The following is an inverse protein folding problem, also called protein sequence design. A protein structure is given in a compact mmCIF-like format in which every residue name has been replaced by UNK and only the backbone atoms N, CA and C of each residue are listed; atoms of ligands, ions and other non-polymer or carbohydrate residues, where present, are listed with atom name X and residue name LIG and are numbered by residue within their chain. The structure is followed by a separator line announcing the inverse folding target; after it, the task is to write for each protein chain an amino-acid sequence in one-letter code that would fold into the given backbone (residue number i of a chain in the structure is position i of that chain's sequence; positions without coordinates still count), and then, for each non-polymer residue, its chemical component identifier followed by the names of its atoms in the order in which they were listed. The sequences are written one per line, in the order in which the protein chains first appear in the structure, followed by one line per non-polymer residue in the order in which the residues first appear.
data_IF_489045164778
#
_entry.id   IF_489045164778
#
_cell.length_a   1.000
_cell.length_b   1.000
_cell.length_c   1.000
_cell.angle_alpha   90.00
_cell.angle_beta   90.00
_cell.angle_gamma   90.00
#
_symmetry.space_group_name_H-M   'P 1'
#
loop_
_entity.id
_entity.type
_entity.pdbx_description
1 polymer ?
#
# COMPACT_ATOMS: atom_id res chain seq x y z
N UNK A 1 30.78 76.49 18.31
CA UNK A 1 29.38 75.01 17.74
C UNK A 1 29.70 74.37 16.56
N UNK A 2 29.20 75.94 15.83
CA UNK A 2 29.33 74.96 14.15
C UNK A 2 30.83 74.99 13.70
N UNK A 3 31.57 75.44 13.93
CA UNK A 3 33.18 74.76 13.48
C UNK A 3 33.44 73.76 14.25
N UNK A 4 32.85 72.99 15.12
CA UNK A 4 33.20 71.59 15.09
C UNK A 4 32.58 70.37 14.48
N UNK A 5 30.90 70.90 14.18
CA UNK A 5 30.25 70.52 13.27
C UNK A 5 30.91 70.38 11.81
N UNK A 6 31.52 71.77 11.33
CA UNK A 6 32.18 71.10 10.25
C UNK A 6 32.99 70.53 9.70
N UNK A 7 33.64 70.23 10.61
CA UNK A 7 35.27 69.50 10.64
C UNK A 7 34.93 68.30 11.16
N UNK A 8 33.54 67.78 11.45
CA UNK A 8 33.22 66.19 11.87
C UNK A 8 32.56 65.81 10.18
N UNK A 9 31.60 66.81 9.90
CA UNK A 9 31.25 66.76 8.62
C UNK A 9 32.37 66.37 7.40
N UNK A 10 33.71 66.77 7.33
CA UNK A 10 34.38 66.42 6.51
C UNK A 10 35.40 65.03 6.92
N UNK A 11 35.31 64.88 7.57
CA UNK A 11 36.11 63.68 8.69
C UNK A 11 35.18 62.01 8.22
N UNK A 12 33.88 62.35 8.07
CA UNK A 12 32.49 61.59 7.07
C UNK A 12 32.62 61.34 6.01
N UNK A 13 33.10 61.98 5.13
CA UNK A 13 32.91 62.06 3.41
C UNK A 13 34.57 60.98 3.37
N UNK A 14 35.40 61.14 3.84
CA UNK A 14 36.57 60.24 4.00
C UNK A 14 36.62 58.75 4.56
N UNK A 15 35.96 58.97 6.06
CA UNK A 15 35.27 57.16 6.20
C UNK A 15 34.50 56.39 5.47
N UNK A 16 33.31 57.40 5.18
CA UNK A 16 32.41 56.60 3.94
C UNK A 16 32.89 56.15 2.92
N UNK A 17 33.95 56.83 2.41
CA UNK A 17 34.47 56.34 1.08
C UNK A 17 35.99 55.67 1.43
N UNK A 18 36.76 55.44 2.19
CA UNK A 18 37.58 54.23 3.16
C UNK A 18 36.62 53.19 3.28
N UNK A 19 35.09 53.14 3.47
CA UNK A 19 34.44 51.77 3.89
C UNK A 19 34.07 51.69 2.66
N UNK A 20 33.66 52.30 1.82
CA UNK A 20 33.35 51.96 0.45
C UNK A 20 34.23 51.32 -0.59
N UNK A 21 35.10 51.48 -0.59
CA UNK A 21 36.39 51.00 -1.22
C UNK A 21 36.95 49.94 -0.80
N UNK A 22 37.13 49.73 0.89
CA UNK A 22 37.06 48.42 1.34
C UNK A 22 36.32 47.33 1.42
N UNK A 23 35.34 47.63 1.34
CA UNK A 23 34.05 46.95 0.72
C UNK A 23 34.27 46.18 -0.82
N UNK A 24 34.43 47.45 -1.94
CA UNK A 24 35.34 47.07 -3.00
C UNK A 24 35.50 45.95 -3.35
N UNK A 25 36.59 46.05 -2.38
CA UNK A 25 38.10 45.39 -2.50
C UNK A 25 37.73 44.04 -2.30
N UNK A 26 36.89 43.99 -0.83
CA UNK A 26 36.51 42.71 -0.68
C UNK A 26 35.93 42.00 -1.19
N UNK A 27 34.60 42.78 -1.84
CA UNK A 27 33.72 42.03 -3.20
C UNK A 27 34.34 41.46 -4.25
N UNK A 28 35.43 42.55 -4.98
CA UNK A 28 36.43 41.86 -5.67
C UNK A 28 36.99 40.63 -5.58
N UNK A 29 37.59 40.47 -4.18
CA UNK A 29 38.46 39.51 -3.87
C UNK A 29 37.63 38.13 -3.82
N UNK A 30 36.27 38.63 -3.41
CA UNK A 30 35.48 37.13 -3.07
C UNK A 30 35.06 37.08 -4.07
N UNK A 31 34.48 37.23 -5.37
CA UNK A 31 34.33 37.09 -6.56
C UNK A 31 35.62 36.70 -7.37
N UNK A 32 36.65 36.91 -7.22
CA UNK A 32 37.89 36.38 -7.43
C UNK A 32 38.17 34.98 -7.53
N UNK A 33 37.96 34.73 -6.16
CA UNK A 33 38.10 33.82 -5.45
C UNK A 33 36.92 32.13 -5.78
N UNK A 34 35.98 32.61 -6.20
CA UNK A 34 34.51 32.28 -6.60
C UNK A 34 34.72 31.72 -8.03
N UNK A 35 35.09 32.90 -8.29
CA UNK A 35 35.13 32.27 -9.96
C UNK A 35 36.79 31.06 -9.92
N UNK A 36 37.16 31.24 -9.31
CA UNK A 36 38.53 29.78 -9.29
C UNK A 36 38.26 28.64 -8.85
N UNK A 37 37.44 28.66 -7.76
CA UNK A 37 36.40 27.61 -7.42
C UNK A 37 35.38 27.08 -8.31
N UNK A 38 34.51 27.71 -8.34
CA UNK A 38 34.08 28.02 -9.83
C UNK A 38 34.07 26.77 -10.88
N UNK A 39 35.27 27.80 -11.35
CA UNK A 39 35.80 26.82 -12.47
C UNK A 39 37.01 25.75 -12.48
N UNK A 40 37.30 25.42 -11.11
CA UNK A 40 38.38 24.43 -10.69
C UNK A 40 37.27 22.88 -10.50
N UNK A 41 35.88 23.39 -9.94
CA UNK A 41 34.71 22.37 -9.62
C UNK A 41 34.25 22.23 -10.96
N UNK A 42 34.59 23.16 -12.16
CA UNK A 42 33.97 22.84 -13.58
C UNK A 42 35.06 21.73 -14.56
N UNK A 43 36.30 22.34 -13.93
CA UNK A 43 37.40 21.47 -14.33
C UNK A 43 37.61 20.33 -14.64
N UNK A 44 37.35 20.09 -12.36
CA UNK A 44 37.43 18.99 -11.83
C UNK A 44 36.31 17.90 -12.52
N UNK A 45 35.32 18.18 -13.48
CA UNK A 45 34.44 17.34 -13.57
C UNK A 45 33.07 16.44 -12.79
N UNK A 46 33.51 17.01 -11.51
CA UNK A 46 33.17 15.61 -10.32
C UNK A 46 31.91 16.15 -10.33
N UNK A 47 31.48 16.65 -9.96
CA UNK A 47 29.91 17.52 -9.95
C UNK A 47 29.21 17.32 -11.06
N UNK A 48 30.07 17.23 -12.29
CA UNK A 48 29.09 16.71 -13.22
C UNK A 48 28.83 15.19 -13.42
N UNK A 49 29.75 14.92 -13.53
CA UNK A 49 29.61 12.74 -13.48
C UNK A 49 28.81 12.50 -11.92
N UNK A 50 29.38 13.14 -10.73
CA UNK A 50 28.13 12.84 -9.83
C UNK A 50 26.43 12.53 -10.69
N UNK A 51 26.65 14.11 -10.69
CA UNK A 51 24.60 13.86 -11.17
C UNK A 51 24.80 12.99 -12.64
N UNK A 52 24.93 12.53 -12.90
CA UNK A 52 24.97 11.56 -14.50
C UNK A 52 25.17 10.31 -13.45
N UNK A 53 25.89 10.27 -12.37
CA UNK A 53 25.76 8.71 -11.71
C UNK A 53 24.72 8.73 -11.04
N UNK A 54 24.09 9.82 -10.27
CA UNK A 54 23.02 9.83 -9.60
C UNK A 54 21.68 9.43 -10.23
N UNK A 55 21.59 9.88 -11.48
CA UNK A 55 20.72 9.88 -12.08
C UNK A 55 20.72 8.30 -12.61
N UNK A 56 21.34 7.65 -13.26
CA UNK A 56 21.67 6.36 -13.60
C UNK A 56 21.20 5.49 -12.24
N UNK A 57 21.63 5.70 -11.25
CA UNK A 57 20.90 5.51 -9.66
C UNK A 57 19.66 5.38 -9.79
N UNK A 58 18.88 6.36 -9.84
CA UNK A 58 17.64 6.45 -9.53
C UNK A 58 16.95 5.56 -10.26
N UNK A 59 17.23 5.79 -11.84
CA UNK A 59 16.22 5.12 -13.20
C UNK A 59 16.40 3.74 -12.83
N UNK A 60 17.56 3.30 -12.62
CA UNK A 60 17.64 1.63 -12.31
C UNK A 60 16.84 1.15 -10.61
N UNK A 61 16.81 2.20 -9.36
CA UNK A 61 16.02 1.88 -8.51
C UNK A 61 14.29 2.04 -8.74
N UNK A 62 14.13 2.89 -9.64
CA UNK A 62 12.69 2.61 -10.32
C UNK A 62 11.77 1.99 -10.99
N UNK A 63 13.14 1.66 -11.96
CA UNK A 63 12.82 0.59 -12.60
C UNK A 63 12.63 -0.70 -11.95
N UNK A 64 13.39 -1.24 -11.15
CA UNK A 64 13.57 -2.11 -10.28
C UNK A 64 12.31 -2.27 -9.40
N UNK A 65 11.71 -1.09 -9.09
CA UNK A 65 10.46 -1.50 -7.60
C UNK A 65 9.78 -1.56 -8.46
N UNK A 66 9.22 -1.25 -10.19
CA UNK A 66 8.67 -1.49 -10.70
C UNK A 66 8.34 -3.24 -11.32
N UNK A 67 9.60 -3.29 -11.50
CA UNK A 67 9.71 -4.85 -12.25
C UNK A 67 9.23 -5.72 -10.95
N UNK A 68 9.51 -5.41 -9.51
CA UNK A 68 9.35 -6.35 -8.33
C UNK A 68 7.81 -6.01 -7.67
N UNK A 69 7.21 -4.54 -7.63
CA UNK A 69 6.09 -4.64 -7.38
C UNK A 69 4.72 -5.15 -8.21
N UNK A 70 4.87 -4.65 -9.55
CA UNK A 70 3.83 -4.65 -10.94
C UNK A 70 4.17 -5.80 -11.52
N UNK A 71 4.97 -5.90 -12.34
CA UNK A 71 5.71 -6.73 -13.29
C UNK A 71 5.62 -8.08 -12.64
N UNK A 72 6.13 -8.82 -11.53
CA UNK A 72 7.03 -9.31 -11.01
C UNK A 72 8.05 -10.41 -11.51
N UNK A 73 8.67 -9.80 -12.17
CA UNK A 73 9.45 -10.44 -13.23
C UNK A 73 10.92 -10.67 -12.64
N UNK A 74 11.20 -10.31 -11.62
CA UNK A 74 12.49 -10.31 -10.74
C UNK A 74 12.13 -11.12 -9.55
N UNK A 75 13.38 -11.62 -8.91
CA UNK A 75 13.70 -12.23 -7.16
C UNK A 75 12.63 -13.24 -6.85
N UNK A 76 12.32 -14.51 -7.90
CA UNK A 76 11.41 -15.28 -7.77
C UNK A 76 11.74 -16.60 -6.62
N UNK A 77 13.06 -16.52 -6.15
CA UNK A 77 13.32 -16.99 -4.98
C UNK A 77 13.90 -16.12 -4.03
N UNK A 78 13.21 -16.56 -2.69
CA UNK A 78 12.83 -15.50 -1.68
C UNK A 78 14.39 -15.55 -0.75
N UNK A 79 15.65 -16.68 -0.77
CA UNK A 79 16.04 -17.07 0.31
C UNK A 79 17.76 -16.11 -0.11
N UNK A 80 17.93 -15.52 -0.86
CA UNK A 80 18.96 -14.62 -1.51
C UNK A 80 19.03 -13.34 -1.93
N UNK A 81 20.10 -12.74 -1.90
CA UNK A 81 20.28 -11.63 -3.11
C UNK A 81 20.02 -12.35 -4.67
N UNK A 82 19.01 -12.28 -5.13
CA UNK A 82 18.29 -12.39 -6.56
C UNK A 82 18.73 -11.83 -7.83
N UNK A 83 19.02 -10.85 -7.51
CA UNK A 83 19.39 -9.83 -8.74
C UNK A 83 20.78 -8.99 -8.26
N UNK A 84 21.86 -8.94 -9.31
CA UNK A 84 22.90 -8.64 -9.63
C UNK A 84 22.69 -8.25 -11.16
N UNK A 85 22.40 -6.88 -11.45
CA UNK A 85 22.88 -6.80 -12.61
C UNK A 85 24.64 -6.53 -13.05
N UNK A 86 24.63 -7.24 -14.04
CA UNK A 86 26.26 -6.10 -14.25
C UNK A 86 25.83 -4.73 -15.20
N UNK A 87 26.90 -4.04 -15.12
CA UNK A 87 26.75 -2.44 -15.07
C UNK A 87 26.32 -2.48 -16.89
N UNK A 88 25.27 -1.86 -16.72
CA UNK A 88 24.91 -1.57 -18.08
C UNK A 88 24.71 0.08 -18.71
N UNK A 89 24.80 0.38 -19.79
CA UNK A 89 24.31 1.79 -19.57
C UNK A 89 23.48 2.12 -19.69
N UNK A 90 22.88 3.26 -18.35
CA UNK A 90 21.88 3.89 -19.02
C UNK A 90 21.68 5.17 -19.71
N UNK A 91 20.12 5.48 -19.63
CA UNK A 91 19.92 6.87 -20.52
C UNK A 91 20.85 7.85 -20.72
N UNK A 92 21.24 7.98 -20.13
CA UNK A 92 22.24 9.34 -20.08
C UNK A 92 24.05 8.62 -20.63
N UNK A 93 23.81 7.48 -20.90
CA UNK A 93 25.44 7.59 -20.96
C UNK A 93 26.24 7.17 -20.04
N UNK A 94 25.61 7.23 -18.82
CA UNK A 94 26.42 6.68 -17.56
C UNK A 94 26.12 5.12 -17.10
N UNK A 95 26.60 4.45 -16.33
CA UNK A 95 26.20 2.59 -16.04
C UNK A 95 26.00 2.66 -14.73
N UNK A 96 24.70 1.77 -14.68
CA UNK A 96 24.40 1.54 -13.70
C UNK A 96 24.05 -0.14 -12.81
N UNK A 97 23.85 -0.17 -12.36
CA UNK A 97 23.87 -1.37 -11.47
C UNK A 97 22.84 -1.58 -10.48
N UNK A 98 22.42 -2.98 -10.04
CA UNK A 98 21.34 -2.59 -8.81
C UNK A 98 21.62 -4.16 -8.44
N UNK A 99 21.26 -4.19 -6.57
CA UNK A 99 21.46 -5.16 -5.82
C UNK A 99 20.02 -5.32 -5.22
N UNK A 100 19.32 -6.53 -5.60
CA UNK A 100 18.09 -6.85 -4.73
C UNK A 100 18.07 -7.88 -3.85
N UNK A 101 17.46 -7.61 -2.78
CA UNK A 101 17.74 -8.57 -1.69
C UNK A 101 16.21 -8.68 -1.43
N UNK A 102 15.93 -10.03 -0.91
CA UNK A 102 14.15 -10.44 -0.46
C UNK A 102 14.62 -10.96 1.51
N UNK A 103 14.32 -10.25 2.48
CA UNK A 103 14.99 -10.78 3.45
C UNK A 103 13.48 -11.17 4.24
N UNK A 104 13.36 -12.55 3.76
CA UNK A 104 12.38 -13.37 4.36
C UNK A 104 11.97 -13.32 6.01
N UNK A 105 13.41 -13.31 6.79
CA UNK A 105 13.69 -13.35 7.78
C UNK A 105 13.12 -12.05 9.02
N UNK A 106 12.56 -11.08 7.83
CA UNK A 106 12.16 -9.46 8.43
C UNK A 106 11.41 -9.10 7.21
N UNK A 107 10.96 -9.51 6.80
CA UNK A 107 9.80 -9.42 5.49
C UNK A 107 10.10 -8.05 5.09
N UNK A 108 11.01 -7.68 4.66
CA UNK A 108 11.31 -6.46 3.82
C UNK A 108 12.13 -6.93 2.64
N UNK A 109 11.91 -6.30 1.34
CA UNK A 109 12.83 -5.94 0.44
C UNK A 109 13.73 -5.25 0.04
N UNK A 110 14.67 -5.01 -0.12
CA UNK A 110 15.90 -4.21 -0.09
C UNK A 110 16.94 -3.91 -1.23
N UNK A 111 16.49 -2.85 -2.19
CA UNK A 111 17.28 -2.18 -3.60
C UNK A 111 18.46 -1.31 -3.16
N UNK A 112 19.45 -1.72 -3.53
CA UNK A 112 20.39 -0.88 -3.49
C UNK A 112 21.19 -0.87 -5.44
N UNK A 113 21.04 0.39 -5.89
CA UNK A 113 20.85 0.75 -6.85
C UNK A 113 22.25 1.56 -7.08
N UNK A 114 22.89 1.63 -8.15
CA UNK A 114 24.37 2.09 -8.17
C UNK A 114 24.71 2.68 -9.55
N UNK A 115 24.90 3.90 -9.61
CA UNK A 115 25.16 4.60 -11.01
C UNK A 115 26.50 4.89 -10.90
N UNK A 116 27.21 4.89 -11.82
CA UNK A 116 28.81 5.14 -12.35
C UNK A 116 28.97 5.86 -13.85
N UNK A 117 29.72 7.42 -13.51
CA UNK A 117 30.23 8.06 -14.40
C UNK A 117 31.12 8.29 -14.54
N UNK A 118 31.99 8.39 -15.83
CA UNK A 118 31.64 7.70 -17.01
C UNK A 118 31.68 6.54 -17.09
N UNK A 119 30.57 6.59 -18.66
CA UNK A 119 29.95 5.12 -18.40
C UNK A 119 30.11 4.54 -20.01
N UNK A 120 30.09 3.51 -20.49
CA UNK A 120 30.28 3.01 -21.42
C UNK A 120 29.83 2.02 -21.80
N UNK A 121 30.37 1.09 -23.18
CA UNK A 121 29.12 -0.18 -23.60
C UNK A 121 30.71 -1.11 -24.08
N UNK A 122 31.37 -1.90 -22.98
CA UNK A 122 31.01 -2.13 -21.81
C UNK A 122 31.55 -0.60 -20.57
N UNK A 123 30.61 -1.01 -19.50
CA UNK A 123 30.97 -0.03 -18.23
C UNK A 123 32.42 0.11 -17.91
N UNK A 124 32.85 0.85 -17.86
CA UNK A 124 34.20 0.86 -17.65
C UNK A 124 34.69 0.76 -15.78
N UNK A 125 35.77 0.30 -15.75
CA UNK A 125 35.99 -0.58 -14.02
C UNK A 125 37.44 -0.21 -14.04
N UNK A 126 37.97 0.29 -14.97
CA UNK A 126 39.75 0.70 -14.95
C UNK A 126 40.21 1.72 -14.81
N UNK A 127 38.96 2.88 -14.84
CA UNK A 127 39.68 4.21 -14.88
C UNK A 127 39.77 4.34 -13.33
N UNK A 128 40.79 5.50 -13.28
CA UNK A 128 41.37 5.99 -11.73
C UNK A 128 40.25 7.09 -11.35
N UNK A 129 39.41 7.44 -12.47
CA UNK A 129 38.47 8.70 -12.06
C UNK A 129 37.22 8.64 -12.18
N UNK A 130 36.32 7.94 -11.71
CA UNK A 130 34.87 7.57 -11.54
C UNK A 130 34.53 7.95 -10.23
N UNK A 131 32.95 8.98 -10.46
CA UNK A 131 32.01 9.03 -9.50
C UNK A 131 31.17 8.14 -9.86
N UNK A 132 30.55 7.41 -8.12
CA UNK A 132 29.87 6.42 -7.98
C UNK A 132 28.47 7.14 -7.25
N UNK A 133 27.31 6.67 -7.11
CA UNK A 133 26.14 7.23 -6.23
C UNK A 133 25.18 5.97 -6.23
N UNK A 134 24.34 6.33 -5.17
CA UNK A 134 23.84 4.79 -4.56
C UNK A 134 22.75 4.97 -3.95
N UNK A 135 21.38 4.73 -4.65
CA UNK A 135 20.58 4.67 -3.53
C UNK A 135 20.06 3.90 -3.10
N UNK A 136 19.17 3.61 -1.72
CA UNK A 136 18.81 2.03 -1.24
C UNK A 136 17.62 2.87 -0.83
N UNK A 137 16.80 1.72 -1.24
CA UNK A 137 15.35 1.61 -1.02
C UNK A 137 14.54 0.40 -0.17
N UNK A 138 14.10 0.47 0.91
CA UNK A 138 13.69 -0.70 1.40
C UNK A 138 11.85 -0.72 1.43
N UNK A 139 11.06 -1.30 1.17
CA UNK A 139 10.38 -1.50 1.04
C UNK A 139 9.09 -3.12 1.71
N UNK A 140 8.03 -2.99 2.74
CA UNK A 140 7.90 -4.63 3.17
C UNK A 140 7.60 -5.13 1.55
N UNK A 141 7.76 -6.83 1.87
CA UNK A 141 7.65 -7.75 0.90
C UNK A 141 6.04 -8.13 1.10
N UNK A 142 5.39 -8.31 -0.02
CA UNK A 142 3.98 -9.08 -0.37
C UNK A 142 4.17 -10.01 -0.08
N UNK A 143 5.29 -10.43 -0.17
CA UNK A 143 5.06 -12.59 0.03
C UNK A 143 5.46 -12.93 1.82
N UNK A 144 5.67 -11.53 2.39
CA UNK A 144 6.15 -11.79 3.58
C UNK A 144 5.05 -11.73 4.71
N UNK A 145 3.81 -11.19 4.18
CA UNK A 145 2.77 -10.81 5.28
C UNK A 145 1.73 -12.01 5.57
N UNK A 146 2.27 -13.10 5.10
CA UNK A 146 1.12 -14.39 4.89
C UNK A 146 0.11 -14.20 4.64
N UNK A 147 -0.21 -13.29 3.63
CA UNK A 147 -1.14 -12.65 3.00
C UNK A 147 -1.64 -13.82 1.98
N UNK A 148 -3.12 -14.71 2.29
CA UNK A 148 -3.15 -15.27 0.94
C UNK A 148 -4.12 -14.66 -0.02
N UNK A 149 -4.62 -13.62 -0.57
CA UNK A 149 -4.79 -12.35 -1.18
C UNK A 149 -5.10 -11.14 -0.68
N UNK A 150 -4.49 -10.49 -1.78
CA UNK A 150 -5.48 -8.76 -1.59
C UNK A 150 -5.59 -8.22 -2.96
N UNK A 151 -6.81 -7.49 -2.53
CA UNK A 151 -7.58 -6.94 -3.63
C UNK A 151 -7.88 -5.57 -3.32
N UNK A 152 -6.83 -4.24 -4.52
CA UNK A 152 -7.20 -2.93 -3.92
C UNK A 152 -8.08 -2.36 -4.50
N UNK A 153 -8.68 -3.06 -5.43
CA UNK A 153 -9.58 -2.35 -6.78
C UNK A 153 -9.20 -1.00 -7.58
N UNK A 154 -8.35 -0.49 -6.81
CA UNK A 154 -7.37 0.31 -7.89
C UNK A 154 -7.00 0.35 -9.21
N UNK A 155 -7.44 -1.02 -10.08
CA UNK A 155 -7.12 -0.80 -11.80
C UNK A 155 -8.31 -0.17 -12.00
N UNK A 156 -7.91 0.01 -13.06
CA UNK A 156 -8.72 1.23 -14.23
C UNK A 156 -8.81 -0.07 -14.73
N UNK A 157 -10.22 0.27 -15.49
CA UNK A 157 -11.42 -0.70 -16.73
C UNK A 157 -11.51 -1.68 -17.11
N UNK A 158 -10.72 -2.47 -15.81
CA UNK A 158 -10.55 -3.70 -16.64
C UNK A 158 -11.95 -4.88 -15.68
N UNK A 159 -12.25 -5.67 -16.31
CA UNK A 159 -13.06 -6.94 -15.69
C UNK A 159 -12.53 -7.77 -14.93
N UNK A 160 -11.14 -8.00 -14.59
CA UNK A 160 -10.02 -8.52 -14.39
C UNK A 160 -10.13 -7.47 -12.86
N UNK A 161 -10.44 -8.27 -11.71
CA UNK A 161 -9.81 -7.51 -9.86
C UNK A 161 -8.30 -8.51 -9.77
N UNK A 162 -7.36 -7.84 -10.05
CA UNK A 162 -5.82 -8.25 -9.59
C UNK A 162 -5.85 -8.73 -8.33
N UNK A 163 -4.99 -9.91 -7.81
CA UNK A 163 -4.40 -10.07 -6.74
C UNK A 163 -3.29 -9.48 -6.48
N UNK A 164 -3.27 -8.75 -5.47
CA UNK A 164 -1.31 -8.08 -5.03
C UNK A 164 -0.51 -8.98 -4.70
N UNK A 165 -0.77 -10.09 -4.36
CA UNK A 165 0.08 -11.63 -3.69
C UNK A 165 0.13 -11.70 -4.78
N UNK A 166 1.36 -12.77 -4.29
CA UNK A 166 2.25 -13.85 -5.08
C UNK A 166 1.54 -14.74 -5.52
N UNK A 167 0.37 -15.02 -4.83
CA UNK A 167 -0.49 -16.10 -5.12
C UNK A 167 -1.83 -15.98 -6.39
N UNK A 168 -1.70 -15.07 -6.68
CA UNK A 168 -2.48 -15.15 -8.63
C UNK A 168 -3.84 -15.42 -8.09
N UNK A 169 -4.56 -14.91 -6.89
CA UNK A 169 -6.18 -15.09 -6.85
C UNK A 169 -6.86 -13.91 -7.75
N UNK A 170 -6.65 -13.60 -9.02
CA UNK A 170 -7.32 -12.67 -9.76
C UNK A 170 -8.56 -13.13 -9.50
N UNK A 171 -9.85 -12.13 -9.45
CA UNK A 171 -11.19 -12.23 -9.58
C UNK A 171 -11.27 -11.49 -11.17
N UNK A 172 -13.00 -11.82 -11.08
CA UNK A 172 -13.56 -10.86 -12.24
C UNK A 172 -14.86 -11.03 -11.65
N UNK A 173 -15.13 -9.25 -12.28
CA UNK A 173 -16.40 -9.03 -11.55
C UNK A 173 -17.59 -9.74 -12.01
N UNK A 174 -18.64 -9.44 -11.61
CA UNK A 174 -20.09 -10.77 -11.65
C UNK A 174 -19.17 -12.55 -12.00
N UNK A 175 -19.85 -12.95 -13.20
CA UNK A 175 -19.62 -14.10 -13.39
C UNK A 175 -18.64 -14.49 -14.80
N UNK A 176 -18.39 -13.65 -15.57
CA UNK A 176 -17.15 -13.98 -16.94
C UNK A 176 -16.57 -12.56 -16.80
N UNK A 177 -15.51 -12.69 -18.05
CA UNK A 177 -14.16 -11.33 -18.43
C UNK A 177 -15.40 -10.35 -19.05
N UNK A 178 -17.02 -10.89 -19.30
CA UNK A 178 -17.95 -9.40 -20.13
C UNK A 178 -18.66 -8.66 -19.02
N UNK A 179 -18.64 -7.62 -19.42
CA UNK A 179 -19.39 -6.23 -18.86
C UNK A 179 -21.22 -7.17 -18.57
N UNK A 180 -21.38 -7.39 -17.54
CA UNK A 180 -23.11 -8.03 -17.24
C UNK A 180 -23.09 -6.37 -16.22
N UNK A 181 -24.59 -6.51 -16.40
CA UNK A 181 -25.75 -6.05 -15.61
C UNK A 181 -25.41 -5.77 -13.77
N UNK A 182 -24.60 -7.16 -13.69
CA UNK A 182 -24.30 -7.42 -12.04
C UNK A 182 -23.06 -7.21 -11.71
N UNK A 183 -22.10 -6.31 -12.63
CA UNK A 183 -20.78 -5.88 -11.98
C UNK A 183 -20.85 -5.10 -11.32
N UNK A 184 -20.40 -5.07 -10.02
CA UNK A 184 -20.11 -3.75 -9.12
C UNK A 184 -19.32 -2.53 -10.36
N UNK A 185 -19.38 -1.75 -9.47
CA UNK A 185 -19.24 -0.62 -10.86
C UNK A 185 -17.50 0.28 -9.83
N UNK A 186 -16.93 0.51 -10.53
CA UNK A 186 -15.31 0.86 -10.17
C UNK A 186 -16.04 2.48 -9.64
N UNK A 187 -15.54 2.75 -8.59
CA UNK A 187 -15.53 4.42 -8.17
C UNK A 187 -14.13 4.86 -8.17
N UNK A 188 -13.89 6.05 -8.61
CA UNK A 188 -12.81 6.50 -8.59
C UNK A 188 -12.72 8.27 -8.29
N UNK A 189 -14.04 8.78 -8.17
CA UNK A 189 -14.74 10.05 -7.64
C UNK A 189 -15.14 10.46 -6.17
N UNK A 190 -15.08 9.12 -5.45
CA UNK A 190 -15.78 9.80 -4.18
C UNK A 190 -14.39 9.52 -3.19
N UNK A 191 -14.60 10.79 -2.01
CA UNK A 191 -13.05 10.59 -1.08
C UNK A 191 -13.18 9.34 -0.51
N UNK A 192 -11.88 8.73 -1.09
CA UNK A 192 -11.48 7.07 -1.24
C UNK A 192 -11.02 7.39 -0.09
N UNK A 193 -11.39 5.94 0.65
CA UNK A 193 -10.00 5.28 1.79
C UNK A 193 -8.77 6.02 1.79
N UNK A 194 -8.35 5.87 0.33
CA UNK A 194 -7.05 5.83 -0.36
C UNK A 194 -6.93 6.60 -1.78
N UNK A 195 -5.93 7.41 -2.54
CA UNK A 195 -5.94 7.35 -3.83
C UNK A 195 -5.91 6.22 -4.44
N UNK A 196 -7.09 6.27 -5.15
CA UNK A 196 -7.04 4.94 -5.71
C UNK A 196 -8.27 4.91 -6.30
N UNK A 197 -9.30 3.62 -6.32
CA UNK A 197 -10.32 3.26 -7.01
C UNK A 197 -10.91 1.98 -5.89
N UNK A 198 -12.78 1.96 -5.80
CA UNK A 198 -12.94 1.34 -4.84
C UNK A 198 -14.27 0.66 -5.93
N UNK A 199 -14.89 -0.50 -5.57
CA UNK A 199 -15.95 -1.54 -5.95
C UNK A 199 -17.00 -0.81 -5.01
N UNK A 200 -18.58 -0.25 -5.82
CA UNK A 200 -19.69 -0.31 -5.43
C UNK A 200 -20.74 -0.97 -6.10
N UNK A 201 -21.41 -1.86 -4.72
CA UNK A 201 -22.43 -2.66 -5.19
C UNK A 201 -23.70 -1.82 -5.32
N UNK A 202 -24.28 -1.71 -6.28
CA UNK A 202 -25.79 -0.85 -5.88
C UNK A 202 -27.18 -1.41 -5.49
N UNK A 203 -27.14 -3.02 -6.33
CA UNK A 203 -28.48 -3.64 -5.80
C UNK A 203 -28.07 -4.70 -5.18
N UNK A 204 -29.38 -5.44 -4.50
CA UNK A 204 -29.48 -6.69 -3.47
C UNK A 204 -29.70 -7.61 -4.78
N UNK A 205 -29.89 -7.99 -5.67
CA UNK A 205 -30.13 -8.90 -6.33
C UNK A 205 -29.02 -9.78 -6.34
N UNK A 206 -27.30 -9.26 -7.08
CA UNK A 206 -26.35 -10.27 -7.12
C UNK A 206 -24.73 -9.49 -8.07
N UNK A 207 -25.19 -7.93 -7.52
CA UNK A 207 -23.46 -7.95 -7.57
C UNK A 207 -22.35 -8.42 -6.99
N UNK A 208 -21.26 -8.55 -7.61
CA UNK A 208 -20.46 -9.58 -7.06
C UNK A 208 -18.80 -9.06 -8.01
N UNK A 209 -18.08 -9.97 -6.92
CA UNK A 209 -16.77 -10.28 -7.86
C UNK A 209 -16.11 -12.14 -7.14
N UNK A 210 -16.50 -12.28 -8.26
CA UNK A 210 -15.48 -14.02 -8.00
C UNK A 210 -14.58 -14.02 -8.14
N UNK A 211 -13.94 -14.75 -7.34
CA UNK A 211 -12.38 -15.40 -7.59
C UNK A 211 -12.08 -17.16 -7.35
N UNK A 212 -11.95 -17.41 -8.35
CA UNK A 212 -11.46 -19.27 -8.91
C UNK A 212 -10.84 -19.69 -7.69
N UNK A 213 -11.40 -20.78 -7.21
CA UNK A 213 -10.81 -21.42 -6.35
C UNK A 213 -9.15 -21.88 -6.49
N UNK A 214 -8.33 -21.56 -5.05
CA UNK A 214 -7.28 -21.49 -5.19
C UNK A 214 -6.52 -22.29 -3.93
N UNK A 215 -5.64 -23.18 -3.45
CA UNK A 215 -5.11 -23.58 -2.65
C UNK A 215 -4.79 -22.38 -1.10
N UNK A 216 -4.20 -21.22 -2.18
CA UNK A 216 -3.80 -20.14 -1.03
C UNK A 216 -4.91 -19.70 -0.26
N UNK A 217 -6.20 -19.73 -0.69
CA UNK A 217 -7.11 -19.07 0.06
C UNK A 217 -8.01 -20.24 0.65
N UNK A 218 -7.30 -21.79 0.41
CA UNK A 218 -8.28 -22.74 1.05
C UNK A 218 -7.55 -23.02 2.23
N UNK A 219 -7.79 -22.12 3.19
CA UNK A 219 -7.44 -21.77 4.85
C UNK A 219 -8.16 -22.69 5.45
N UNK A 220 -7.16 -23.29 6.81
CA UNK A 220 -7.74 -24.17 7.69
C UNK A 220 -7.50 -23.54 9.18
N UNK A 221 -6.58 -22.74 9.60
CA UNK A 221 -5.99 -21.76 10.44
C UNK A 221 -4.89 -21.74 10.22
N UNK A 222 -4.19 -20.80 11.23
CA UNK A 222 -4.99 -19.35 11.73
C UNK A 222 -5.52 -18.93 10.35
N UNK A 223 -6.46 -18.01 10.56
CA UNK A 223 -7.10 -16.65 9.32
C UNK A 223 -7.10 -15.54 9.82
N UNK A 224 -6.66 -14.61 8.95
CA UNK A 224 -6.78 -13.02 9.42
C UNK A 224 -7.77 -12.52 8.06
N UNK A 225 -9.33 -11.27 8.33
CA UNK A 225 -9.53 -10.89 6.82
C UNK A 225 -10.13 -9.57 7.43
N UNK A 226 -9.39 -8.74 6.53
CA UNK A 226 -9.51 -7.06 7.24
C UNK A 226 -10.30 -6.18 5.43
N UNK A 227 -11.23 -5.61 5.89
CA UNK A 227 -12.13 -5.05 4.78
C UNK A 227 -12.15 -3.63 4.87
N UNK A 228 -11.87 -2.54 4.09
CA UNK A 228 -12.77 -1.21 4.13
C UNK A 228 -14.31 -1.00 3.61
N UNK A 229 -15.20 -0.88 4.54
CA UNK A 229 -16.54 -0.65 4.18
C UNK A 229 -17.03 0.60 4.20
N UNK A 230 -18.09 0.92 3.40
CA UNK A 230 -19.11 1.55 3.38
C UNK A 230 -20.39 1.37 3.15
N UNK A 231 -21.35 1.46 3.80
CA UNK A 231 -22.54 1.15 3.86
C UNK A 231 -23.32 2.47 3.03
N UNK A 232 -24.44 1.73 2.10
CA UNK A 232 -25.49 2.81 1.55
C UNK A 232 -26.44 2.49 1.62
N UNK A 233 -26.90 1.87 2.86
CA UNK A 233 -28.19 1.25 2.96
C UNK A 233 -28.07 0.37 4.43
N UNK A 234 -29.53 0.65 5.60
CA UNK A 234 -29.26 0.13 6.45
C UNK A 234 -29.09 -1.64 6.33
N UNK A 235 -28.09 -2.40 7.40
CA UNK A 235 -27.81 -3.39 7.44
C UNK A 235 -29.04 -3.39 8.10
N UNK A 236 -30.04 -4.69 7.62
CA UNK A 236 -31.50 -5.43 8.27
C UNK A 236 -30.71 -6.93 7.96
N UNK A 237 -30.56 -7.42 8.88
CA UNK A 237 -30.03 -9.14 9.22
C UNK A 237 -28.52 -9.18 8.44
N UNK A 238 -27.45 -10.16 8.11
CA UNK A 238 -26.41 -10.08 7.24
C UNK A 238 -26.28 -9.19 6.03
N UNK A 239 -25.38 -9.38 5.88
CA UNK A 239 -24.15 -8.34 4.50
C UNK A 239 -23.48 -9.31 4.31
N UNK A 240 -22.99 -9.75 2.97
CA UNK A 240 -21.33 -10.36 2.73
C UNK A 240 -20.72 -9.22 2.69
N UNK A 241 -19.43 -9.24 3.49
CA UNK A 241 -18.34 -8.63 2.74
C UNK A 241 -17.69 -9.78 1.69
N UNK A 242 -17.22 -10.72 2.24
CA UNK A 242 -16.95 -11.83 1.46
C UNK A 242 -17.52 -13.26 2.16
N UNK A 243 -17.87 -14.17 1.68
CA UNK A 243 -17.83 -15.61 1.36
C UNK A 243 -17.28 -16.47 0.77
N UNK A 244 -16.49 -17.48 1.22
CA UNK A 244 -16.01 -18.75 0.44
C UNK A 244 -16.92 -20.18 0.44
N UNK A 245 -17.31 -20.85 -0.04
CA UNK A 245 -18.52 -21.53 -0.28
C UNK A 245 -19.63 -21.41 -1.40
N UNK A 246 -19.94 -23.26 -1.89
CA UNK A 246 -21.19 -23.07 -2.39
C UNK A 246 -22.80 -23.08 -1.56
N UNK A 247 -23.41 -22.34 -1.73
CA UNK A 247 -24.61 -22.26 -1.55
C UNK A 247 -24.69 -22.44 -0.24
N UNK A 248 -25.71 -22.76 0.28
CA UNK A 248 -26.89 -22.46 1.65
C UNK A 248 -25.83 -23.21 2.78
N UNK A 249 -25.20 -24.45 2.67
CA UNK A 249 -24.89 -25.10 3.42
C UNK A 249 -23.36 -25.03 3.29
N UNK A 250 -22.53 -25.19 2.23
CA UNK A 250 -21.42 -25.45 2.24
C UNK A 250 -20.22 -23.99 2.15
N UNK A 251 -20.83 -23.07 2.92
CA UNK A 251 -19.90 -22.02 3.58
C UNK A 251 -18.83 -22.21 4.11
N UNK A 252 -17.68 -22.28 3.66
CA UNK A 252 -16.42 -22.88 4.13
C UNK A 252 -15.94 -21.80 5.63
N UNK A 253 -15.96 -20.44 4.90
CA UNK A 253 -15.63 -19.25 5.96
C UNK A 253 -16.56 -18.17 5.02
N UNK A 254 -16.78 -17.35 6.11
CA UNK A 254 -17.18 -15.66 5.53
C UNK A 254 -17.51 -15.04 6.63
N UNK A 255 -17.38 -13.41 6.09
CA UNK A 255 -17.45 -12.20 6.84
C UNK A 255 -18.34 -11.48 6.50
N UNK A 256 -18.89 -11.23 8.01
CA UNK A 256 -20.13 -10.18 7.68
C UNK A 256 -20.71 -9.14 8.23
N UNK A 257 -21.40 -7.89 7.63
CA UNK A 257 -21.74 -7.22 8.68
C UNK A 257 -23.22 -7.88 9.04
N UNK A 258 -23.96 -7.50 10.42
CA UNK A 258 -24.88 -8.14 10.68
C UNK A 258 -25.61 -6.85 11.62
N UNK A 259 -27.05 -6.73 11.71
CA UNK A 259 -27.63 -5.86 12.31
C UNK A 259 -29.19 -6.41 12.54
N UNK A 260 -29.69 -6.96 13.82
CA UNK A 260 -30.75 -7.66 13.89
C UNK A 260 -31.65 -6.75 13.79
N UNK A 261 -33.44 -6.99 14.06
CA UNK A 261 -34.29 -6.24 14.20
C UNK A 261 -34.47 -5.38 15.15
N UNK A 262 -34.15 -5.91 16.39
CA UNK A 262 -33.90 -4.92 17.68
C UNK A 262 -32.28 -4.98 18.37
N UNK A 263 -31.92 -4.40 17.78
CA UNK A 263 -30.50 -4.10 18.65
C UNK A 263 -29.59 -3.39 17.33
N UNK A 264 -28.14 -3.58 18.19
CA UNK A 264 -27.20 -2.89 17.35
C UNK A 264 -25.86 -3.49 16.55
N UNK A 265 -25.33 -2.74 15.68
CA UNK A 265 -25.00 -3.65 14.41
C UNK A 265 -23.64 -3.85 15.14
N UNK A 266 -23.30 -5.09 14.70
CA UNK A 266 -21.99 -6.15 14.83
C UNK A 266 -21.44 -6.72 13.74
N UNK A 267 -20.35 -7.01 13.73
CA UNK A 267 -19.74 -8.06 12.47
C UNK A 267 -19.80 -9.79 13.18
N UNK A 268 -19.92 -10.11 11.95
CA UNK A 268 -20.21 -12.02 12.10
C UNK A 268 -19.25 -13.14 11.30
N UNK A 269 -18.31 -13.50 11.55
CA UNK A 269 -17.80 -14.66 11.37
C UNK A 269 -18.38 -15.68 11.21
N UNK A 270 -18.52 -16.04 10.09
CA UNK A 270 -19.02 -18.01 10.23
C UNK A 270 -17.66 -19.14 9.13
N UNK A 271 -17.67 -19.89 9.81
CA UNK A 271 -17.13 -21.30 9.32
C UNK A 271 -17.51 -22.23 9.62
N UNK A 272 -17.06 -23.51 8.60
CA UNK A 272 -17.72 -25.23 8.78
C UNK A 272 -16.49 -25.68 9.43
N UNK A 273 -16.28 -26.61 10.01
CA UNK A 273 -15.58 -27.73 10.50
C UNK A 273 -15.62 -28.45 9.67
N UNK A 274 -14.25 -29.90 9.81
CA UNK A 274 -14.24 -30.88 9.21
C UNK A 274 -15.42 -31.84 9.32
N UNK A 275 -16.08 -31.49 10.31
CA UNK A 275 -17.15 -32.75 10.34
C UNK A 275 -18.72 -31.99 9.48
N UNK A 276 -18.49 -30.93 9.04
CA UNK A 276 -19.49 -30.27 8.45
C UNK A 276 -20.18 -29.13 9.18
N UNK A 277 -19.90 -29.30 10.40
CA UNK A 277 -20.68 -28.48 11.26
C UNK A 277 -20.23 -27.09 11.02
N UNK A 278 -21.72 -26.18 11.44
CA UNK A 278 -21.43 -24.73 10.97
C UNK A 278 -21.30 -24.04 12.28
N UNK A 279 -20.87 -22.92 11.91
CA UNK A 279 -20.39 -22.17 13.18
C UNK A 279 -20.38 -20.73 13.02
N UNK A 280 -21.40 -19.76 13.57
CA UNK A 280 -21.48 -18.54 14.01
C UNK A 280 -20.79 -17.65 14.83
N UNK A 281 -19.82 -17.03 15.09
CA UNK A 281 -19.44 -16.43 15.78
C UNK A 281 -19.61 -14.55 15.58
N UNK A 282 -19.86 -13.94 16.61
CA UNK A 282 -20.09 -12.40 16.67
C UNK A 282 -19.55 -11.46 17.71
N UNK A 283 -19.37 -10.05 17.20
CA UNK A 283 -18.56 -9.25 17.97
C UNK A 283 -19.75 -8.49 19.26
N UNK A 284 -18.90 -8.11 20.08
CA UNK A 284 -19.43 -6.84 20.80
C UNK A 284 -20.44 -6.21 19.86
N UNK A 285 -21.54 -5.82 20.38
CA UNK A 285 -22.47 -4.26 19.43
C UNK A 285 -21.47 -3.11 19.70
N UNK A 286 -21.71 -2.31 18.57
CA UNK A 286 -20.54 -1.19 18.24
C UNK A 286 -21.28 -0.06 18.14
N UNK A 287 -23.06 -0.33 18.12
CA UNK A 287 -24.31 1.07 18.12
C UNK A 287 -24.60 0.72 16.82
N UNK A 288 -25.45 1.74 16.03
CA UNK A 288 -26.30 1.86 14.88
C UNK A 288 -25.08 1.94 13.60
N UNK A 289 -25.13 1.34 12.98
CA UNK A 289 -24.51 1.62 11.29
C UNK A 289 -24.26 2.51 11.16
N UNK A 290 -22.99 3.15 10.68
CA UNK A 290 -22.82 4.64 10.34
C UNK A 290 -22.74 4.51 8.78
N UNK A 291 -24.25 4.77 8.54
CA UNK A 291 -24.17 5.31 6.55
C UNK A 291 -23.55 6.22 6.12
N UNK A 292 -23.29 6.40 4.87
CA UNK A 292 -21.97 6.92 4.08
C UNK A 292 -21.08 7.25 5.01
N UNK A 293 -20.29 6.28 5.35
CA UNK A 293 -18.72 6.50 6.13
C UNK A 293 -17.95 5.18 6.17
N UNK A 294 -17.16 5.29 5.79
CA UNK A 294 -15.85 4.03 6.00
C UNK A 294 -15.71 3.93 7.07
N UNK A 295 -15.64 2.42 7.39
CA UNK A 295 -15.20 1.74 8.26
C UNK A 295 -14.42 0.87 7.97
N UNK A 296 -13.26 0.61 8.95
CA UNK A 296 -12.44 -0.74 8.57
C UNK A 296 -12.95 -1.91 9.24
N UNK A 297 -13.35 -2.96 8.73
CA UNK A 297 -13.02 -4.12 9.60
C UNK A 297 -12.46 -5.37 9.65
N UNK A 298 -12.35 -5.82 10.88
CA UNK A 298 -11.71 -7.15 10.61
C UNK A 298 -12.10 -7.84 11.80
N UNK A 299 -11.82 -9.28 11.58
CA UNK A 299 -11.75 -10.66 12.02
C UNK A 299 -10.08 -11.54 12.32
N UNK A 300 -9.89 -11.53 13.58
CA UNK A 300 -8.89 -12.56 12.99
C UNK A 300 -8.89 -13.63 14.01
N UNK A 301 -8.70 -15.36 13.57
CA UNK A 301 -9.17 -16.54 14.24
C UNK A 301 -7.60 -17.45 14.48
N UNK A 302 -7.25 -17.73 15.41
CA UNK A 302 -5.85 -18.30 15.94
C UNK A 302 -6.27 -20.01 16.33
N UNK A 303 -7.36 -20.38 15.65
CA UNK A 303 -8.18 -21.87 16.21
C UNK A 303 -8.27 -21.93 17.43
N UNK A 304 -8.00 -20.76 18.70
CA UNK A 304 -8.44 -20.88 19.70
C UNK A 304 -9.20 -19.76 20.29
N UNK A 305 -9.34 -18.65 19.81
CA UNK A 305 -9.88 -17.68 20.01
C UNK A 305 -10.22 -16.53 18.49
N UNK A 306 -11.55 -16.19 18.70
CA UNK A 306 -11.77 -15.18 17.86
C UNK A 306 -11.93 -13.91 18.00
N UNK A 307 -11.50 -13.18 17.62
CA UNK A 307 -11.56 -11.38 17.70
C UNK A 307 -11.86 -10.56 16.91
N UNK A 308 -13.14 -9.29 16.87
CA UNK A 308 -13.29 -8.56 16.08
C UNK A 308 -12.65 -7.20 16.47
N UNK A 309 -12.43 -6.91 15.05
CA UNK A 309 -12.10 -4.99 15.29
C UNK A 309 -12.91 -4.47 14.70
N UNK A 310 -13.36 -2.80 14.77
CA UNK A 310 -13.51 -1.54 14.06
C UNK A 310 -12.33 -0.66 14.24
N UNK A 311 -11.76 0.00 12.95
CA UNK A 311 -10.96 0.93 13.27
C UNK A 311 -9.79 0.83 13.59
N UNK A 312 -9.55 -0.53 13.67
CA UNK A 312 -8.37 -0.86 14.73
C UNK A 312 -8.55 -1.44 16.05
N UNK A 313 -9.70 -1.20 16.57
CA UNK A 313 -9.75 -1.07 17.89
C UNK A 313 -10.70 -2.16 18.48
N UNK A 314 -10.51 -3.34 19.12
CA UNK A 314 -10.87 -4.72 19.55
C UNK A 314 -12.47 -4.43 20.05
N UNK A 315 -12.94 -5.42 19.71
CA UNK A 315 -14.72 -5.11 20.02
C UNK A 315 -15.09 -6.38 21.23
N UNK A 316 -14.95 -5.88 21.98
CA UNK A 316 -15.07 -6.78 23.46
C UNK A 316 -13.94 -7.94 23.70
N UNK A 317 -13.97 -8.70 24.33
CA UNK A 317 -12.98 -9.62 24.51
C UNK A 317 -13.34 -11.39 23.85
N UNK A 318 -11.61 -11.55 23.23
CA UNK A 318 -11.64 -12.72 22.68
C UNK A 318 -12.68 -13.76 23.00
N UNK A 319 -12.99 -14.08 21.62
CA UNK A 319 -14.23 -15.50 21.84
C UNK A 319 -13.74 -16.89 21.65
N UNK A 320 -13.68 -17.74 22.66
CA UNK A 320 -13.53 -18.45 22.75
C UNK A 320 -13.88 -19.76 21.63
N UNK A 321 -13.29 -20.11 20.94
CA UNK A 321 -13.36 -21.04 19.82
C UNK A 321 -12.31 -22.33 19.06
N UNK A 322 -12.20 -23.59 18.97
CA UNK A 322 -11.33 -24.78 18.87
C UNK A 322 -11.64 -25.26 17.76
N UNK A 323 -12.37 -25.06 17.18
CA UNK A 323 -12.81 -25.94 15.92
C UNK A 323 -12.49 -25.92 14.67
N UNK A 324 -11.14 -26.26 13.48
CA UNK A 324 -10.81 -26.00 12.61
C UNK A 324 -11.33 -25.24 11.52
N UNK A 325 -11.11 -24.70 10.61
CA UNK A 325 -11.82 -24.66 9.04
C UNK A 325 -11.85 -25.85 8.47
N UNK A 326 -13.22 -26.12 7.62
CA UNK A 326 -12.58 -26.88 6.76
C UNK A 326 -11.82 -26.28 5.40
N UNK A 327 -11.42 -27.07 4.64
CA UNK A 327 -11.06 -26.11 2.93
C UNK A 327 -11.64 -27.06 2.12
N UNK A 328 -12.35 -25.92 1.49
CA UNK A 328 -13.13 -26.00 0.27
C UNK A 328 -12.52 -25.79 -0.91
N UNK A 329 -13.59 -26.23 -1.90
CA UNK A 329 -13.04 -26.13 -3.42
C UNK A 329 -14.08 -25.32 -4.27
N UNK A 330 -14.37 -24.73 -3.61
CA UNK A 330 -15.56 -23.13 -3.64
C UNK A 330 -14.69 -22.01 -4.02
N UNK A 331 -15.47 -21.14 -5.15
CA UNK A 331 -15.05 -20.00 -5.38
C UNK A 331 -15.57 -18.95 -4.43
N UNK A 332 -14.25 -17.65 -3.80
CA UNK A 332 -14.62 -16.78 -3.25
C UNK A 332 -15.27 -16.04 -3.73
N UNK A 333 -16.63 -15.22 -2.96
CA UNK A 333 -16.79 -13.69 -3.80
C UNK A 333 -16.82 -12.81 -2.56
N UNK A 334 -17.20 -11.91 -3.13
CA UNK A 334 -17.51 -10.44 -2.85
C UNK A 334 -18.48 -10.28 -2.93
N UNK A 335 -19.59 -9.00 -1.75
CA UNK A 335 -20.75 -9.05 -1.86
C UNK A 335 -22.17 -9.65 -2.19
N UNK A 336 -21.80 -11.09 -2.54
CA UNK A 336 -22.92 -11.81 -2.94
C UNK A 336 -22.85 -12.99 -1.92
N UNK A 337 -24.01 -13.40 -1.00
CA UNK A 337 -24.89 -14.53 -0.73
C UNK A 337 -25.60 -15.23 -1.69
N UNK A 338 -25.19 -16.39 -2.94
CA UNK A 338 -25.91 -16.53 -3.92
C UNK A 338 -27.68 -17.53 -3.20
N UNK A 339 -27.92 -17.81 -2.16
CA UNK A 339 -28.50 -18.29 -1.01
C UNK A 339 -29.53 -17.27 -0.86
N UNK A 340 -29.18 -16.23 -0.55
CA UNK A 340 -30.39 -15.16 -0.07
C UNK A 340 -29.42 -13.79 -0.31
N UNK A 341 -30.57 -13.29 -1.37
CA UNK A 341 -30.27 -11.89 -1.73
C UNK A 341 -30.58 -11.06 -1.07
N UNK A 342 -31.38 -11.07 0.01
CA UNK A 342 -31.41 -10.18 0.92
C UNK A 342 -30.12 -9.74 1.78
N UNK A 343 -29.54 -10.37 1.98
CA UNK A 343 -27.70 -10.80 2.34
C UNK A 343 -26.77 -10.26 1.77
N UNK A 344 -26.79 -9.95 0.52
CA UNK A 344 -26.04 -9.15 -0.07
C UNK A 344 -25.58 -7.71 0.36
N UNK A 345 -24.66 -7.14 -0.18
CA UNK A 345 -23.67 -6.03 0.43
C UNK A 345 -24.51 -5.15 -0.43
N UNK A 346 -24.87 -3.53 0.07
CA UNK A 346 -25.35 -2.64 -0.75
C UNK A 346 -23.82 -1.30 -0.30
N UNK A 347 -23.19 -1.04 -0.64
CA UNK A 347 -22.10 -0.54 -0.13
C UNK A 347 -21.09 -0.23 -1.53
N UNK A 348 -19.88 0.46 -0.58
CA UNK A 348 -18.81 0.54 -1.28
C UNK A 348 -17.73 -0.36 -0.40
N UNK A 349 -16.77 -1.01 -0.99
CA UNK A 349 -15.68 -2.13 -0.20
C UNK A 349 -14.71 -1.69 -0.76
N UNK A 350 -13.42 -1.56 -0.45
CA UNK A 350 -11.70 -1.59 -0.35
C UNK A 350 -11.20 -1.88 0.10
N UNK A 351 -9.65 -2.82 -0.25
CA UNK A 351 -8.76 -2.94 0.20
C UNK A 351 -8.95 -4.40 1.40
N UNK A 352 -9.66 -5.14 0.25
CA UNK A 352 -9.86 -6.38 0.82
C UNK A 352 -8.76 -7.46 1.32
N UNK A 353 -8.53 -7.86 2.08
CA UNK A 353 -6.99 -8.44 2.73
C UNK A 353 -7.66 -9.66 3.72
N UNK A 354 -6.99 -11.18 2.98
CA UNK A 354 -6.95 -12.46 3.75
C UNK A 354 -5.68 -12.89 3.81
N UNK A 355 -5.23 -13.28 5.58
CA UNK A 355 -4.44 -13.88 6.00
C UNK A 355 -4.56 -14.94 6.30
N UNK A 356 -3.35 -15.96 5.89
CA UNK A 356 -2.82 -16.69 6.59
C UNK A 356 -2.31 -17.14 7.41
N UNK A 357 -2.33 -15.85 8.62
CA UNK A 357 -1.69 -15.81 10.13
C UNK A 357 -2.86 -15.06 10.74
N UNK A 358 -2.83 -15.52 12.00
CA UNK A 358 -3.75 -14.43 13.22
C UNK A 358 -2.65 -13.10 13.35
N UNK A 359 -3.58 -11.65 13.02
CA UNK A 359 -3.10 -10.44 13.12
C UNK A 359 -2.87 -10.32 14.59
N UNK A 360 -2.16 -9.85 15.05
CA UNK A 360 -2.66 -8.85 16.78
C UNK A 360 -2.89 -7.61 16.33
N UNK A 361 -2.94 -7.04 17.53
CA UNK A 361 -3.71 -6.10 17.49
C UNK A 361 -3.37 -5.28 17.15
N UNK A 362 -1.55 -4.79 17.46
CA UNK A 362 -0.72 -3.66 16.83
C UNK A 362 -0.96 -3.97 15.56
N UNK A 363 -1.07 -5.15 14.97
CA UNK A 363 -0.94 -5.20 13.30
C UNK A 363 -2.26 -5.05 12.30
N UNK A 364 -3.20 -4.97 13.48
CA UNK A 364 -4.75 -4.67 12.84
C UNK A 364 -4.73 -2.97 12.91
N UNK A 365 -4.23 -2.74 13.99
CA UNK A 365 -4.34 -1.40 13.61
C UNK A 365 -3.33 -0.48 12.92
N UNK A 366 -1.97 -1.45 12.55
CA UNK A 366 -1.33 -0.92 11.45
C UNK A 366 -2.10 -1.25 9.77
N UNK A 367 -2.79 -2.52 10.20
CA UNK A 367 -3.74 -2.03 8.80
C UNK A 367 -4.67 -0.75 8.28
N UNK A 368 -5.36 -0.55 9.26
CA UNK A 368 -6.25 0.78 9.23
C UNK A 368 -5.64 1.98 9.24
N UNK A 369 -4.37 1.92 10.23
CA UNK A 369 -3.59 3.13 9.58
C UNK A 369 -2.90 3.38 8.53
N UNK A 370 -2.79 2.36 7.70
CA UNK A 370 -1.83 2.25 6.57
C UNK A 370 -2.68 3.31 5.42
N UNK A 371 -4.28 2.75 5.31
CA UNK A 371 -5.08 3.18 4.24
C UNK A 371 -6.15 4.36 5.48
N UNK A 372 -6.47 4.63 6.24
CA UNK A 372 -7.67 5.15 6.78
C UNK A 372 -7.40 6.88 6.37
N UNK A 373 -8.89 7.05 5.68
CA UNK A 373 -8.74 8.90 5.48
C UNK A 373 -8.43 9.30 6.07
N UNK A 374 -7.35 10.45 6.10
CA UNK A 374 -7.07 11.90 6.60
C UNK A 374 -7.91 12.57 7.08
N UNK A 375 -7.66 13.23 8.76
CA UNK A 375 -8.64 13.36 9.80
C UNK A 375 -9.29 12.67 10.49
N UNK A 376 -10.23 13.06 11.54
CA UNK A 376 -11.25 12.45 12.37
C UNK A 376 -12.14 11.98 12.07
N UNK A 377 -12.72 10.92 12.66
CA UNK A 377 -13.86 10.14 11.81
C UNK A 377 -15.09 10.51 11.89
N UNK A 378 -15.25 12.09 11.87
CA UNK A 378 -16.21 13.38 12.12
C UNK A 378 -16.40 14.29 10.76
N UNK A 379 -14.98 13.93 9.92
CA UNK A 379 -14.63 14.52 8.64
C UNK A 379 -15.38 14.12 7.39
N UNK A 380 -15.30 14.96 6.48
CA UNK A 380 -15.72 15.12 4.89
C UNK A 380 -14.89 13.85 4.37
N UNK A 381 -13.75 13.56 5.00
CA UNK A 381 -12.76 12.85 3.92
C UNK A 381 -13.48 11.27 4.13
N UNK A 382 -13.99 10.97 5.79
CA UNK A 382 -14.75 9.96 5.78
C UNK A 382 -16.03 9.86 4.91
N UNK A 383 -16.59 10.37 4.53
CA UNK A 383 -17.92 10.33 3.54
C UNK A 383 -17.41 9.70 2.16
N UNK A 384 -18.56 8.82 2.24
CA UNK A 384 -18.51 8.01 0.96
C UNK A 384 -20.62 8.02 0.46
#
# INVERSE_FOLDING_TARGET
MKARQKKLKKERGISLLLTVFLLSLMLSISLGIFDIIYSELMLSGDIRASFFALYAADEIVEKTVYLDRVSRAICQNLSNDCWTTPLITASNNACNSVKVSKKTGTGYTEILGVGQYPGGSPCDTTSSFLSKRSFFFKYPMLEAENLAGWWRFDNESSQTVFDWTANDNDGVLGLSTSVETEDPIRQNTIPLVVFGGALQYFDTENDRVTFPNSSSINLNWPISITSWVCNKSAVNGYKTILKKGAGATEETYGFYLFQPVTGNFNLRFKFKDSAGTEFTTGSAAVGATTLNRWTHAAVTYDGSQVRFYINGIILGSPIPRGESLTQGNEPLRLGLNIDNLAQNFQGIMDEIKIFSKTLQDNEVLKEYNYKKPTGDPGDPAWQC
#
